data_IF_063592175495
#
_entry.id   IF_063592175495
#
_cell.length_a   1.000
_cell.length_b   1.000
_cell.length_c   1.000
_cell.angle_alpha   90.00
_cell.angle_beta   90.00
_cell.angle_gamma   90.00
#
_symmetry.space_group_name_H-M   'P 1'
#
loop_
_entity.id
_entity.type
_entity.pdbx_description
1 polymer ?
#
# COMPACT_ATOMS: atom_id res chain seq x y z
N UNK A 1 17.06 -6.75 22.97
CA UNK A 1 17.99 -6.20 21.93
C UNK A 1 17.37 -6.32 20.79
N UNK A 2 16.19 -6.54 20.33
CA UNK A 2 15.36 -6.87 19.13
C UNK A 2 15.06 -5.29 18.33
N UNK A 3 15.49 -4.01 18.58
CA UNK A 3 14.65 -2.89 18.50
C UNK A 3 15.91 -2.32 17.40
N UNK A 4 16.96 -2.66 17.29
CA UNK A 4 18.06 -2.30 16.37
C UNK A 4 17.94 -2.54 14.85
N UNK A 5 16.94 -3.21 14.71
CA UNK A 5 16.82 -3.73 12.78
C UNK A 5 15.94 -3.67 12.43
N UNK A 6 14.76 -2.62 13.14
CA UNK A 6 13.46 -2.12 12.58
C UNK A 6 13.78 -1.54 11.98
N UNK A 7 14.76 0.14 11.99
CA UNK A 7 14.95 0.78 10.56
C UNK A 7 15.54 0.05 9.27
N UNK A 8 16.33 -0.76 9.43
CA UNK A 8 17.11 -1.36 8.27
C UNK A 8 15.75 -2.59 7.75
N UNK A 9 15.16 -2.89 8.27
CA UNK A 9 13.92 -3.80 7.71
C UNK A 9 12.89 -2.78 7.16
N UNK A 10 12.70 -1.13 7.50
CA UNK A 10 11.61 -0.65 7.15
C UNK A 10 12.15 -0.11 5.23
N UNK A 11 14.08 0.25 5.28
CA UNK A 11 14.52 0.89 4.25
C UNK A 11 14.21 -0.44 3.40
N UNK A 12 14.48 -1.79 3.60
CA UNK A 12 14.81 -2.64 2.36
C UNK A 12 12.72 -2.86 2.09
N UNK A 13 12.04 -3.18 2.79
CA UNK A 13 10.67 -2.80 2.44
C UNK A 13 10.43 -1.72 1.40
N UNK A 14 11.04 -0.59 1.68
CA UNK A 14 11.04 0.41 1.14
C UNK A 14 11.14 0.49 -0.36
N UNK A 15 12.46 -0.03 -0.88
CA UNK A 15 13.74 -0.55 -2.03
C UNK A 15 12.47 -1.38 -2.81
N UNK A 16 12.26 -2.60 -1.74
CA UNK A 16 11.30 -3.99 -2.37
C UNK A 16 9.93 -3.03 -3.19
N UNK A 17 9.43 -1.93 -2.49
CA UNK A 17 8.07 -1.65 -2.75
C UNK A 17 8.03 -0.36 -3.98
N UNK A 18 9.47 0.33 -4.25
CA UNK A 18 9.54 0.93 -5.45
C UNK A 18 9.45 -0.22 -6.65
N UNK A 19 10.64 -1.06 -6.09
CA UNK A 19 10.78 -1.91 -7.25
C UNK A 19 9.82 -2.37 -8.04
N UNK A 20 8.61 -2.82 -6.79
CA UNK A 20 7.46 -3.82 -7.81
C UNK A 20 6.73 -2.76 -8.26
N UNK A 21 6.70 -1.27 -8.23
CA UNK A 21 5.48 -0.35 -9.39
C UNK A 21 6.29 -0.16 -10.44
N UNK A 22 7.83 -0.55 -10.53
CA UNK A 22 8.52 0.09 -11.74
C UNK A 22 8.34 -1.83 -12.63
N UNK A 23 7.98 -3.13 -11.70
CA UNK A 23 7.95 -3.75 -12.05
C UNK A 23 6.44 -4.47 -12.95
N UNK A 24 5.62 -4.03 -12.42
CA UNK A 24 4.03 -3.87 -12.83
C UNK A 24 4.10 -2.57 -14.23
N UNK A 25 5.03 -1.94 -14.03
CA UNK A 25 4.71 -0.86 -15.52
C UNK A 25 5.33 -1.73 -16.69
N UNK A 26 6.41 -2.41 -16.37
CA UNK A 26 6.71 -3.27 -17.85
C UNK A 26 6.06 -4.17 -17.65
N UNK A 27 5.11 -4.71 -16.41
CA UNK A 27 4.26 -5.75 -17.09
C UNK A 27 2.93 -5.81 -17.77
N UNK A 28 2.65 -4.04 -17.91
CA UNK A 28 1.47 -3.30 -18.37
C UNK A 28 1.13 -3.81 -19.91
N UNK A 29 1.59 -4.59 -20.54
CA UNK A 29 0.86 -5.44 -21.26
C UNK A 29 -0.52 -6.66 -21.03
N UNK A 30 0.03 -7.07 -19.53
CA UNK A 30 -0.71 -8.38 -19.11
C UNK A 30 -1.72 -7.97 -18.24
N UNK A 31 -3.12 -8.25 -18.55
CA UNK A 31 -4.04 -7.82 -17.35
C UNK A 31 -3.61 -7.67 -16.02
N UNK A 32 -4.06 -6.43 -15.35
CA UNK A 32 -3.66 -6.07 -14.30
C UNK A 32 -4.55 -7.35 -13.07
N UNK A 33 -5.72 -8.04 -13.57
CA UNK A 33 -5.97 -9.04 -12.41
C UNK A 33 -5.36 -10.01 -12.47
N UNK A 34 -4.15 -10.84 -13.65
CA UNK A 34 -3.35 -11.96 -13.58
C UNK A 34 -2.08 -11.48 -12.67
N UNK A 35 -1.67 -10.51 -12.86
CA UNK A 35 -0.37 -9.87 -12.03
C UNK A 35 -1.03 -10.19 -10.90
N UNK A 36 -1.96 -9.22 -10.23
CA UNK A 36 -2.40 -9.49 -9.04
C UNK A 36 -2.81 -10.95 -8.54
N UNK A 37 -3.28 -11.46 -9.27
CA UNK A 37 -3.51 -13.02 -8.81
C UNK A 37 -2.35 -13.83 -8.90
N UNK A 38 -1.52 -13.94 -9.53
CA UNK A 38 0.05 -14.62 -9.30
C UNK A 38 0.77 -14.15 -8.06
N UNK A 39 1.03 -12.46 -7.53
CA UNK A 39 1.39 -12.01 -6.54
C UNK A 39 0.89 -12.41 -5.35
N UNK A 40 -0.64 -12.47 -5.18
CA UNK A 40 -1.22 -12.94 -4.23
C UNK A 40 -0.93 -14.29 -3.75
N UNK A 41 -0.91 -15.29 -4.88
CA UNK A 41 -0.89 -16.37 -4.89
C UNK A 41 0.81 -17.05 -4.40
N UNK A 42 1.62 -16.37 -4.64
CA UNK A 42 2.88 -16.18 -4.37
C UNK A 42 3.39 -16.04 -2.82
N UNK A 43 2.26 -14.68 -2.46
CA UNK A 43 2.38 -14.36 -1.05
C UNK A 43 1.67 -15.21 -0.06
N UNK A 44 0.71 -16.29 -0.68
CA UNK A 44 0.18 -17.11 0.48
C UNK A 44 0.99 -18.19 0.29
N UNK A 45 1.93 -18.80 -0.80
CA UNK A 45 2.57 -19.44 -0.99
C UNK A 45 3.94 -19.95 0.39
N UNK A 46 4.43 -18.43 0.33
CA UNK A 46 5.71 -18.32 1.19
C UNK A 46 5.06 -18.10 2.71
N UNK A 47 3.48 -17.56 2.95
CA UNK A 47 3.26 -17.52 3.94
C UNK A 47 2.77 -18.96 4.74
N UNK A 48 2.14 -19.72 3.27
CA UNK A 48 1.37 -20.79 4.38
C UNK A 48 2.51 -21.71 4.50
N UNK A 49 3.91 -22.21 4.53
CA UNK A 49 4.50 -23.07 5.69
C UNK A 49 4.56 -22.49 7.13
N UNK A 50 4.28 -20.85 7.23
CA UNK A 50 4.52 -20.13 8.52
C UNK A 50 3.34 -20.49 9.40
N UNK A 51 2.00 -20.65 8.49
CA UNK A 51 0.57 -20.78 9.37
C UNK A 51 0.54 -21.60 10.38
N UNK A 52 1.11 -22.53 10.40
CA UNK A 52 1.05 -23.55 11.46
C UNK A 52 1.13 -23.15 13.18
N UNK A 53 2.26 -21.92 13.33
CA UNK A 53 2.83 -21.31 14.44
C UNK A 53 2.12 -20.46 15.13
N UNK A 54 0.95 -19.88 13.93
CA UNK A 54 -0.14 -18.89 14.42
C UNK A 54 -1.69 -19.28 14.43
N UNK A 55 -2.00 -20.97 14.14
CA UNK A 55 -2.91 -21.52 14.41
C UNK A 55 -3.93 -21.47 15.80
N UNK A 56 -3.14 -21.24 16.39
CA UNK A 56 -3.41 -21.10 18.28
C UNK A 56 -4.33 -19.81 18.20
N UNK A 57 -4.01 -18.57 17.59
CA UNK A 57 -4.32 -17.38 17.66
C UNK A 57 -5.40 -16.86 16.98
N UNK A 58 -4.98 -17.91 15.64
CA UNK A 58 -6.59 -17.45 14.95
C UNK A 58 -7.76 -18.33 15.28
N UNK A 59 -7.50 -19.36 16.25
CA UNK A 59 -8.89 -20.47 16.66
C UNK A 59 -9.61 -19.28 17.73
N UNK A 60 -8.88 -18.05 17.82
CA UNK A 60 -9.37 -17.36 19.28
C UNK A 60 -10.40 -16.27 18.43
N UNK A 61 -10.26 -16.04 17.28
CA UNK A 61 -10.77 -15.10 16.16
C UNK A 61 -12.38 -15.41 16.32
N UNK A 62 -13.47 -14.25 16.48
CA UNK A 62 -14.90 -14.14 16.14
C UNK A 62 -14.97 -14.71 14.90
N UNK A 63 -16.01 -14.77 14.53
CA UNK A 63 -17.15 -14.36 13.32
C UNK A 63 -16.75 -12.79 12.78
N UNK A 64 -16.89 -11.96 13.52
CA UNK A 64 -17.10 -10.69 13.22
C UNK A 64 -15.34 -10.43 13.28
N UNK A 65 -14.19 -11.24 13.80
CA UNK A 65 -12.78 -10.75 13.00
C UNK A 65 -12.74 -11.39 12.17
N UNK A 66 -13.20 -12.70 11.49
CA UNK A 66 -12.94 -12.88 10.02
C UNK A 66 -13.74 -11.99 9.06
N UNK A 67 -14.93 -11.06 9.34
CA UNK A 67 -15.43 -10.85 8.65
C UNK A 67 -14.80 -9.29 8.23
N UNK A 68 -14.32 -8.63 9.17
CA UNK A 68 -13.12 -7.67 9.46
C UNK A 68 -11.96 -8.05 8.04
N UNK A 69 -11.25 -9.16 8.66
CA UNK A 69 -9.70 -9.63 7.73
C UNK A 69 -10.45 -9.72 6.05
N UNK A 70 -11.10 -10.36 6.23
CA UNK A 70 -11.99 -10.76 4.86
C UNK A 70 -12.38 -9.48 3.85
N UNK A 71 -12.88 -8.73 4.97
CA UNK A 71 -12.87 -6.93 4.21
C UNK A 71 -12.31 -6.23 3.54
N UNK A 72 -10.96 -6.35 4.48
CA UNK A 72 -9.40 -5.66 4.64
C UNK A 72 -8.77 -6.39 3.31
N UNK A 73 -8.94 -8.25 3.55
CA UNK A 73 -8.29 -8.57 2.21
C UNK A 73 -8.79 -8.16 0.86
N UNK A 74 -10.23 -8.18 0.69
CA UNK A 74 -10.91 -8.06 -0.62
C UNK A 74 -10.39 -6.56 -1.01
N UNK A 75 -10.80 -5.46 -0.44
CA UNK A 75 -11.24 -4.02 -0.41
C UNK A 75 -9.36 -3.38 -0.61
N UNK A 76 -8.75 -3.54 0.93
CA UNK A 76 -7.26 -3.15 0.12
C UNK A 76 -6.38 -3.83 -0.12
N UNK A 77 -5.79 -5.35 -0.04
CA UNK A 77 -6.09 -6.06 -0.57
C UNK A 77 -6.06 -6.27 -2.12
N UNK A 78 -6.78 -7.18 -2.79
CA UNK A 78 -7.03 -7.50 -3.81
C UNK A 78 -7.86 -6.57 -4.42
N UNK A 79 -8.41 -6.13 -4.71
CA UNK A 79 -9.35 -4.39 -5.11
C UNK A 79 -8.32 -3.67 -5.13
N UNK A 80 -7.66 -3.06 -4.17
CA UNK A 80 -6.64 -1.72 -4.27
C UNK A 80 -5.44 -2.13 -5.32
N UNK A 81 -5.05 -3.45 -4.88
CA UNK A 81 -3.78 -3.78 -5.81
C UNK A 81 -4.42 -4.05 -7.45
N UNK A 82 -5.52 -4.67 -7.92
CA UNK A 82 -5.90 -4.54 -9.38
C UNK A 82 -6.38 -3.00 -9.45
N UNK A 83 -6.71 -2.15 -9.19
CA UNK A 83 -7.09 -1.15 -9.29
C UNK A 83 -5.79 -0.01 -9.48
N UNK A 84 -4.78 -0.29 -8.63
CA UNK A 84 -3.25 0.38 -8.52
C UNK A 84 -2.65 -0.45 -9.84
N UNK A 85 -2.83 -1.51 -10.25
CA UNK A 85 -1.83 -1.89 -11.43
C UNK A 85 -2.64 -1.60 -12.54
N UNK A 86 -3.88 -1.44 -12.69
CA UNK A 86 -4.71 -1.46 -13.66
C UNK A 86 -4.41 0.59 -14.18
N UNK A 87 -4.38 0.90 -13.19
CA UNK A 87 -3.90 2.69 -13.59
C UNK A 87 -2.43 2.60 -14.18
N UNK A 88 -1.39 2.08 -13.31
CA UNK A 88 0.12 2.05 -13.70
C UNK A 88 0.10 1.23 -15.43
N UNK A 89 -0.81 0.55 -15.90
CA UNK A 89 -1.22 -0.42 -16.84
C UNK A 89 -1.54 0.68 -18.02
N UNK A 90 -2.72 1.24 -17.84
CA UNK A 90 -3.05 2.36 -18.27
C UNK A 90 -2.57 4.27 -18.73
N UNK A 91 -1.04 3.88 -18.47
CA UNK A 91 -0.41 5.37 -17.78
C UNK A 91 0.53 5.55 -19.37
N UNK A 92 0.20 4.96 -20.88
CA UNK A 92 0.51 4.92 -22.14
C UNK A 92 0.71 6.45 -22.42
N UNK A 93 -0.21 7.22 -21.58
CA UNK A 93 -0.28 8.59 -22.00
C UNK A 93 -0.35 9.46 -20.85
N UNK A 94 0.05 9.18 -19.07
CA UNK A 94 -0.20 10.14 -17.69
C UNK A 94 1.08 9.67 -17.28
N UNK A 95 2.08 10.44 -16.49
CA UNK A 95 2.76 10.00 -15.77
C UNK A 95 2.99 8.81 -14.70
N UNK A 96 3.80 8.27 -14.49
CA UNK A 96 4.14 7.62 -13.62
C UNK A 96 3.69 7.88 -12.08
N UNK A 97 4.54 9.30 -12.13
CA UNK A 97 4.59 9.96 -10.99
C UNK A 97 3.00 9.96 -10.44
N UNK A 98 1.88 10.79 -11.24
CA UNK A 98 0.84 10.57 -10.84
C UNK A 98 -0.02 10.01 -9.79
N UNK A 99 0.14 8.38 -10.94
CA UNK A 99 -0.66 7.46 -10.41
C UNK A 99 -0.03 6.83 -8.49
N UNK A 100 1.04 6.84 -8.68
CA UNK A 100 2.11 6.87 -7.32
C UNK A 100 2.01 7.64 -6.37
N UNK A 101 1.54 9.12 -6.69
CA UNK A 101 1.22 9.98 -6.06
C UNK A 101 -0.20 9.86 -5.43
N UNK A 102 -0.89 9.76 -6.04
CA UNK A 102 -2.56 9.57 -5.87
C UNK A 102 -2.77 8.40 -4.56
N UNK A 103 -1.70 7.20 -4.88
CA UNK A 103 -1.88 6.58 -4.04
C UNK A 103 -1.13 6.65 -2.74
N UNK A 104 -0.26 7.53 -2.61
CA UNK A 104 0.06 8.14 -1.10
C UNK A 104 -1.11 9.10 -0.37
N UNK A 105 -2.25 9.21 -1.61
CA UNK A 105 -3.24 9.54 -0.56
C UNK A 105 -3.92 8.91 0.75
N UNK A 106 -3.48 7.22 0.74
CA UNK A 106 -3.89 6.53 1.55
C UNK A 106 -4.00 6.69 3.06
N UNK A 107 -2.72 7.64 3.76
CA UNK A 107 -2.48 7.82 4.84
C UNK A 107 -3.65 8.77 5.20
N UNK A 108 -3.90 9.71 4.50
CA UNK A 108 -4.38 11.18 4.85
C UNK A 108 -6.36 10.07 4.75
N UNK A 109 -6.90 9.59 3.55
CA UNK A 109 -7.94 9.14 3.81
C UNK A 109 -8.32 8.23 5.51
N UNK A 110 -7.04 7.27 5.75
CA UNK A 110 -6.92 6.88 7.25
C UNK A 110 -6.99 7.51 8.51
N UNK A 111 -6.23 8.72 7.98
CA UNK A 111 -6.19 9.70 9.36
C UNK A 111 -8.06 10.34 9.40
N UNK A 112 -7.89 10.78 8.14
CA UNK A 112 -9.48 12.01 8.37
C UNK A 112 -10.91 10.90 8.43
N UNK A 113 -11.02 9.52 7.95
CA UNK A 113 -12.15 8.67 7.79
C UNK A 113 -12.19 7.81 8.79
N UNK A 114 -10.82 7.27 9.62
CA UNK A 114 -10.69 6.47 10.64
C UNK A 114 -10.60 7.42 12.03
N UNK A 115 -9.52 8.52 11.82
CA UNK A 115 -9.52 8.75 13.24
C UNK A 115 -10.45 9.45 13.68
N UNK A 116 -11.06 10.83 12.47
CA UNK A 116 -12.20 11.62 12.74
C UNK A 116 -13.35 11.28 12.68
N UNK A 117 -13.53 10.08 12.23
CA UNK A 117 -15.68 9.35 12.46
C UNK A 117 -15.42 8.51 12.65
N UNK A 118 -14.62 7.31 12.98
CA UNK A 118 -14.42 5.48 13.80
C UNK A 118 -13.75 6.24 15.29
N UNK A 119 -12.73 6.75 15.81
CA UNK A 119 -12.26 6.41 17.00
C UNK A 119 -12.63 7.68 17.39
N UNK A 120 -12.96 8.83 16.80
CA UNK A 120 -13.03 10.50 17.56
C UNK A 120 -11.84 11.05 17.88
N UNK A 121 -10.69 10.47 17.85
CA UNK A 121 -9.60 11.18 18.16
C UNK A 121 -8.91 12.00 17.61
N UNK A 122 -8.55 12.93 18.36
CA UNK A 122 -7.78 14.34 18.45
C UNK A 122 -6.78 14.06 17.50
N UNK A 123 -6.42 14.91 16.33
CA UNK A 123 -4.95 14.58 15.81
C UNK A 123 -3.75 15.54 16.58
N UNK A 124 -2.97 14.46 17.14
CA UNK A 124 -1.72 15.62 17.43
C UNK A 124 -0.93 16.12 16.38
N UNK A 125 -0.25 17.26 16.95
CA UNK A 125 0.56 18.31 16.44
C UNK A 125 1.85 17.86 15.54
N UNK A 126 2.17 17.05 16.28
CA UNK A 126 2.99 16.32 15.16
C UNK A 126 2.37 15.26 14.05
N UNK A 127 1.33 15.02 14.16
CA UNK A 127 0.58 13.85 13.21
C UNK A 127 0.39 15.18 12.16
N UNK A 128 -0.10 16.45 11.89
CA UNK A 128 -0.70 17.29 11.23
C UNK A 128 0.73 17.64 10.79
N UNK A 129 1.70 17.55 11.30
CA UNK A 129 3.14 18.31 10.57
C UNK A 129 3.85 17.53 9.83
N UNK A 130 3.66 16.15 10.16
CA UNK A 130 4.16 14.36 9.08
C UNK A 130 3.21 14.67 8.10
N UNK A 131 1.50 15.04 8.00
CA UNK A 131 1.01 15.20 7.11
C UNK A 131 1.01 16.04 6.19
N UNK A 132 1.67 17.87 6.38
CA UNK A 132 2.20 19.31 6.18
C UNK A 132 3.81 18.23 5.44
N UNK A 133 4.72 17.83 5.84
CA UNK A 133 5.86 17.23 5.13
C UNK A 133 5.49 16.39 4.25
N UNK A 134 3.76 15.82 4.01
CA UNK A 134 4.06 14.68 2.86
C UNK A 134 3.37 15.63 1.62
N UNK A 135 2.25 15.79 2.30
CA UNK A 135 2.07 17.14 0.96
C UNK A 135 2.99 18.01 0.17
N UNK A 136 4.27 18.44 1.07
CA UNK A 136 5.27 19.17 0.42
C UNK A 136 6.33 18.22 -0.56
N UNK A 137 6.36 17.06 0.34
CA UNK A 137 7.21 15.82 -0.96
C UNK A 137 6.44 15.93 -1.52
N UNK A 138 4.94 15.51 -1.75
CA UNK A 138 3.67 15.07 -3.11
C UNK A 138 4.04 16.09 -4.40
N UNK A 139 4.06 17.95 -3.58
CA UNK A 139 4.38 18.71 -4.44
C UNK A 139 5.42 18.47 -5.39
N UNK A 140 6.83 18.61 -4.23
CA UNK A 140 8.15 18.69 -5.22
C UNK A 140 8.05 17.61 -6.27
N UNK A 141 8.32 16.18 -5.83
CA UNK A 141 7.86 15.14 -6.97
C UNK A 141 7.41 15.20 -7.66
N UNK A 142 5.85 15.96 -7.66
CA UNK A 142 5.05 16.58 -9.05
C UNK A 142 5.83 17.29 -10.09
N UNK A 143 6.41 18.59 -9.23
CA UNK A 143 6.83 19.45 -9.96
C UNK A 143 8.29 19.07 -10.68
N UNK A 144 8.78 17.90 -10.24
CA UNK A 144 10.00 17.59 -10.81
C UNK A 144 9.69 16.27 -11.77
N UNK A 145 8.63 15.81 -11.88
CA UNK A 145 8.16 14.96 -12.55
C UNK A 145 7.82 15.47 -14.18
N UNK A 146 7.19 16.94 -13.63
CA UNK A 146 6.38 17.37 -15.06
C UNK A 146 7.45 17.89 -15.58
N UNK A 147 8.71 18.49 -15.21
CA UNK A 147 9.91 19.06 -16.01
C UNK A 147 11.05 17.73 -16.89
N UNK A 148 10.66 16.94 -16.64
CA UNK A 148 11.36 15.48 -17.53
C UNK A 148 10.30 14.99 -18.59
N UNK A 149 8.88 15.40 -18.71
CA UNK A 149 7.84 15.12 -20.41
C UNK A 149 7.74 16.57 -20.86
N UNK A 150 8.92 17.51 -21.21
CA UNK A 150 9.46 18.34 -22.41
C UNK A 150 10.36 18.30 -22.84
#
# INVERSE_FOLDING_TARGET
MKQKYYPLMIVLAGILWGFDGLLRRALGGIPSTIIVTIEHSLRVLILLPLLPRFIKEYKKLTKKDWLLIFAIALFGGALGSIFYTAALAKVNNISYSVVVLLQQIQPIFTVALIGFFILGERLTGVQILAAFILILDILTLSLFSNEKTT
#
